data_IF_625023116326
#
_entry.id   IF_625023116326
#
_cell.length_a   1.000
_cell.length_b   1.000
_cell.length_c   1.000
_cell.angle_alpha   90.00
_cell.angle_beta   90.00
_cell.angle_gamma   90.00
#
_symmetry.space_group_name_H-M   'P 1'
#
loop_
_entity.id
_entity.type
_entity.pdbx_description
1 polymer ?
#
# COMPACT_ATOMS: atom_id res chain seq x y z
N UNK A 1 -57.38 -41.93 31.33
CA UNK A 1 -55.96 -41.46 31.27
C UNK A 1 -55.72 -40.90 29.74
N UNK A 2 -55.87 -39.97 29.26
CA UNK A 2 -55.21 -38.94 28.29
C UNK A 2 -54.40 -39.74 27.05
N UNK A 3 -55.21 -39.51 25.81
CA UNK A 3 -54.84 -38.26 24.96
C UNK A 3 -53.82 -38.72 24.14
N UNK A 4 -54.14 -38.76 22.89
CA UNK A 4 -53.67 -38.30 21.70
C UNK A 4 -52.17 -38.31 20.87
N UNK A 5 -52.05 -38.78 19.81
CA UNK A 5 -52.15 -38.27 18.32
C UNK A 5 -50.75 -37.31 18.21
N UNK A 6 -50.56 -38.17 16.84
CA UNK A 6 -50.08 -37.53 15.27
C UNK A 6 -48.72 -36.27 15.39
N UNK A 7 -48.01 -36.90 14.48
CA UNK A 7 -47.03 -36.15 13.15
C UNK A 7 -45.93 -35.03 13.71
N UNK A 8 -45.53 -35.50 12.94
CA UNK A 8 -44.43 -34.61 11.68
C UNK A 8 -42.72 -34.46 11.69
N UNK A 9 -42.71 -34.96 10.64
CA UNK A 9 -41.27 -34.29 9.92
C UNK A 9 -41.33 -33.12 9.90
N UNK A 10 -39.80 -32.54 10.84
CA UNK A 10 -39.64 -31.17 9.82
C UNK A 10 -38.11 -30.32 10.53
N UNK A 11 -37.38 -30.43 10.20
CA UNK A 11 -36.30 -30.12 10.38
C UNK A 11 -35.03 -29.87 11.85
N UNK A 12 -33.73 -30.64 10.95
CA UNK A 12 -32.69 -30.76 12.19
C UNK A 12 -31.44 -30.69 11.19
N UNK A 13 -31.49 -29.86 10.25
CA UNK A 13 -30.10 -29.73 9.42
C UNK A 13 -30.03 -27.78 9.13
N UNK A 14 -29.14 -27.78 10.48
CA UNK A 14 -28.88 -26.31 10.87
C UNK A 14 -28.29 -26.36 11.79
N UNK A 15 -26.49 -26.72 12.07
CA UNK A 15 -25.26 -26.40 12.54
C UNK A 15 -24.04 -26.38 11.74
N UNK A 16 -23.89 -26.07 10.40
CA UNK A 16 -23.09 -26.06 9.16
C UNK A 16 -22.52 -24.66 8.96
N UNK A 17 -23.51 -24.12 8.96
CA UNK A 17 -23.18 -22.21 8.63
C UNK A 17 -22.34 -21.69 9.74
N UNK A 18 -21.50 -22.16 10.59
CA UNK A 18 -20.34 -21.63 10.88
C UNK A 18 -19.10 -21.07 10.05
N UNK A 19 -18.97 -21.94 9.07
CA UNK A 19 -17.39 -21.74 8.33
C UNK A 19 -17.81 -20.40 7.75
N UNK A 20 -18.94 -20.11 7.42
CA UNK A 20 -19.07 -18.08 6.93
C UNK A 20 -19.03 -17.17 7.58
N UNK A 21 -18.81 -17.35 8.92
CA UNK A 21 -18.49 -15.87 9.47
C UNK A 21 -17.00 -15.73 10.50
N UNK A 22 -15.98 -16.64 9.57
CA UNK A 22 -14.71 -16.69 10.01
C UNK A 22 -13.84 -15.24 9.26
N UNK A 23 -14.88 -14.42 8.33
CA UNK A 23 -13.84 -13.45 8.25
C UNK A 23 -14.33 -11.99 8.63
N UNK A 24 -15.52 -12.16 9.52
CA UNK A 24 -15.70 -11.48 10.55
C UNK A 24 -15.05 -10.73 11.56
N UNK A 25 -14.01 -11.25 12.28
CA UNK A 25 -13.18 -10.93 13.30
C UNK A 25 -11.60 -9.73 12.72
N UNK A 26 -11.46 -8.63 12.66
CA UNK A 26 -10.94 -8.04 11.97
C UNK A 26 -9.25 -8.09 12.39
N UNK A 27 -9.08 -9.01 13.56
CA UNK A 27 -7.91 -9.84 14.05
C UNK A 27 -7.71 -10.71 13.01
N UNK A 28 -8.19 -11.52 12.85
CA UNK A 28 -7.92 -12.88 11.93
C UNK A 28 -7.92 -12.50 10.65
N UNK A 29 -8.55 -11.21 10.27
CA UNK A 29 -8.20 -11.02 8.77
C UNK A 29 -6.82 -10.14 8.73
N UNK A 30 -6.18 -9.12 9.82
CA UNK A 30 -5.35 -8.81 9.77
C UNK A 30 -3.99 -10.31 10.22
N UNK A 31 -3.97 -10.86 10.79
CA UNK A 31 -3.34 -12.16 10.61
C UNK A 31 -3.15 -12.98 9.58
N UNK A 32 -4.22 -13.00 8.78
CA UNK A 32 -3.91 -13.78 7.63
C UNK A 32 -3.24 -13.10 6.93
N UNK A 33 -3.86 -12.04 6.75
CA UNK A 33 -3.16 -10.76 5.81
C UNK A 33 -1.43 -10.87 6.31
N UNK A 34 -1.19 -10.86 7.48
CA UNK A 34 0.22 -11.26 8.10
C UNK A 34 0.55 -12.39 7.45
N UNK A 35 0.14 -13.57 7.29
CA UNK A 35 0.83 -14.63 7.07
C UNK A 35 0.70 -14.86 5.23
N UNK A 36 -0.01 -14.43 4.26
CA UNK A 36 0.59 -14.11 3.05
C UNK A 36 1.44 -13.21 2.66
N UNK A 37 1.57 -12.09 3.32
CA UNK A 37 2.85 -10.94 3.22
C UNK A 37 4.20 -12.45 3.53
N UNK A 38 4.43 -13.03 4.35
CA UNK A 38 5.57 -13.71 5.02
C UNK A 38 6.01 -14.91 4.47
N UNK A 39 4.34 -15.41 3.07
CA UNK A 39 4.36 -16.52 2.35
C UNK A 39 5.26 -16.00 0.91
N UNK A 40 4.67 -14.61 0.15
CA UNK A 40 5.48 -13.98 -0.85
C UNK A 40 6.79 -13.90 -0.86
N UNK A 41 6.85 -13.58 0.58
CA UNK A 41 8.86 -12.82 1.18
C UNK A 41 9.54 -14.44 0.92
N UNK A 42 8.69 -15.33 1.61
CA UNK A 42 9.76 -16.69 1.60
C UNK A 42 9.72 -17.75 0.09
N UNK A 43 8.75 -16.93 -0.76
CA UNK A 43 9.13 -17.57 -2.07
C UNK A 43 9.99 -16.57 -2.82
N UNK A 44 9.67 -14.95 -2.34
CA UNK A 44 10.98 -14.48 -3.24
C UNK A 44 12.58 -14.55 -2.92
N UNK A 45 12.38 -14.96 -1.44
CA UNK A 45 14.22 -15.58 -1.20
C UNK A 45 14.12 -16.84 -1.44
N UNK A 46 13.51 -17.42 -2.11
CA UNK A 46 13.85 -18.85 -2.67
C UNK A 46 14.04 -18.87 -4.45
N UNK A 47 13.69 -17.73 -4.59
CA UNK A 47 13.95 -17.38 -6.01
C UNK A 47 15.23 -16.32 -6.78
N UNK A 48 16.29 -15.85 -5.64
CA UNK A 48 17.09 -15.52 -5.61
C UNK A 48 16.53 -13.90 -6.38
N UNK A 49 15.44 -13.34 -5.93
CA UNK A 49 14.61 -12.35 -5.64
C UNK A 49 15.20 -10.99 -5.00
N UNK A 50 15.72 -10.65 -5.27
CA UNK A 50 16.66 -9.36 -4.17
C UNK A 50 16.48 -7.98 -4.38
N UNK A 51 16.41 -6.98 -3.45
CA UNK A 51 16.76 -5.86 -3.52
C UNK A 51 17.52 -5.35 -2.66
N UNK A 52 18.77 -4.62 -2.32
CA UNK A 52 20.16 -4.92 -1.54
C UNK A 52 19.97 -3.41 -0.77
N UNK A 53 19.87 -3.09 0.13
CA UNK A 53 20.05 -1.67 0.93
C UNK A 53 21.44 -2.03 1.92
N UNK A 54 22.33 -0.63 1.08
CA UNK A 54 23.35 -0.20 1.71
C UNK A 54 23.59 0.35 2.85
N UNK A 55 24.03 -0.43 4.06
CA UNK A 55 23.63 0.40 5.14
C UNK A 55 25.17 1.33 5.71
N UNK A 56 26.17 1.22 5.00
CA UNK A 56 27.73 1.60 4.88
C UNK A 56 27.27 3.08 5.21
N UNK A 57 26.50 3.66 5.08
CA UNK A 57 26.24 5.24 4.92
C UNK A 57 25.97 5.72 6.37
N UNK A 58 26.29 4.74 7.80
CA UNK A 58 25.86 5.39 8.68
C UNK A 58 26.40 6.70 9.73
N UNK A 59 27.66 7.03 9.53
CA UNK A 59 28.39 8.16 9.75
C UNK A 59 28.27 9.31 9.06
N UNK A 60 27.77 9.03 8.04
CA UNK A 60 27.00 10.33 7.39
C UNK A 60 25.52 10.65 8.07
N UNK A 61 24.87 9.98 8.64
CA UNK A 61 23.77 10.23 9.19
C UNK A 61 24.28 11.87 10.46
N UNK A 62 23.99 12.26 10.60
CA UNK A 62 23.43 13.22 11.71
C UNK A 62 22.83 13.42 12.80
N UNK A 63 23.67 12.92 14.06
CA UNK A 63 22.71 12.58 15.38
C UNK A 63 22.31 13.83 16.01
N UNK A 64 22.21 14.97 15.39
CA UNK A 64 22.11 16.42 15.47
C UNK A 64 20.23 16.89 16.43
N UNK A 65 19.57 15.77 15.74
CA UNK A 65 17.98 16.31 15.92
C UNK A 65 17.72 14.77 16.85
N UNK A 66 17.84 14.97 18.09
CA UNK A 66 17.38 14.26 19.36
C UNK A 66 15.71 13.48 18.70
N UNK A 67 15.17 14.26 18.73
CA UNK A 67 13.24 14.28 18.42
C UNK A 67 13.74 12.77 16.90
N UNK A 68 14.42 12.47 15.96
CA UNK A 68 14.73 11.84 14.94
C UNK A 68 14.91 10.25 15.01
N UNK A 69 15.40 9.70 16.18
CA UNK A 69 16.05 9.02 16.77
C UNK A 69 17.15 8.53 15.94
N UNK A 70 17.70 7.08 16.21
CA UNK A 70 19.08 6.54 15.88
C UNK A 70 19.11 6.04 14.60
N UNK A 71 20.14 6.10 13.66
CA UNK A 71 20.11 5.48 12.35
C UNK A 71 19.09 4.04 11.80
N UNK A 72 19.92 3.39 12.80
CA UNK A 72 18.79 2.07 12.81
C UNK A 72 17.04 1.92 12.77
N UNK A 73 16.75 2.58 13.74
CA UNK A 73 15.38 3.24 13.87
C UNK A 73 14.74 3.51 12.76
N UNK A 74 15.43 4.59 12.00
CA UNK A 74 14.94 5.32 10.97
C UNK A 74 15.31 4.28 9.66
N UNK A 75 15.93 3.80 9.36
CA UNK A 75 16.26 2.48 8.63
C UNK A 75 14.45 1.73 8.54
N UNK A 76 14.71 0.89 10.25
CA UNK A 76 13.35 0.42 10.29
C UNK A 76 12.21 1.04 9.91
N UNK A 77 11.86 2.23 10.49
CA UNK A 77 10.84 2.96 9.80
C UNK A 77 10.35 2.72 8.76
N UNK A 78 11.80 3.28 7.31
CA UNK A 78 11.76 3.10 5.76
C UNK A 78 11.33 1.40 5.74
N UNK A 79 11.91 0.53 6.24
CA UNK A 79 11.86 -0.71 5.97
C UNK A 79 9.77 -1.58 6.10
N UNK A 80 9.88 -0.76 7.45
CA UNK A 80 8.54 -0.95 7.95
C UNK A 80 7.08 -0.53 6.70
N UNK A 81 7.55 0.88 5.94
CA UNK A 81 6.89 1.34 4.85
C UNK A 81 6.94 0.44 3.82
N UNK A 82 8.21 -0.30 3.52
CA UNK A 82 7.93 -1.04 2.08
C UNK A 82 7.56 -2.23 2.57
N UNK A 83 7.61 -3.00 3.60
CA UNK A 83 6.49 -3.73 3.97
C UNK A 83 4.94 -3.43 3.99
N UNK A 84 4.69 -2.80 4.04
CA UNK A 84 2.85 -2.22 4.25
C UNK A 84 2.74 -1.56 2.59
N UNK A 85 3.59 -1.99 1.86
CA UNK A 85 3.06 -2.05 0.01
C UNK A 85 3.34 -3.27 -0.50
N UNK A 86 3.21 -4.64 -0.02
CA UNK A 86 3.79 -5.58 -0.20
C UNK A 86 2.31 -6.24 -0.69
N UNK A 87 1.36 -6.15 -0.08
CA UNK A 87 0.19 -6.14 -0.66
C UNK A 87 -0.25 -6.38 -2.04
N UNK A 88 0.29 -5.03 -2.61
CA UNK A 88 0.35 -4.67 -3.56
C UNK A 88 0.52 -5.37 -4.60
N UNK A 89 1.66 -6.08 -4.45
CA UNK A 89 2.56 -6.74 -5.48
C UNK A 89 2.20 -8.79 -5.44
N UNK A 90 2.06 -9.45 -6.22
CA UNK A 90 2.28 -10.51 -6.37
C UNK A 90 3.26 -11.41 -5.44
N UNK A 91 4.60 -11.14 -6.51
CA UNK A 91 6.21 -10.99 -6.23
C UNK A 91 6.59 -10.26 -5.59
N UNK A 92 6.81 -9.66 -4.60
CA UNK A 92 8.01 -8.82 -4.25
C UNK A 92 9.04 -9.30 -4.04
N UNK A 93 10.32 -8.35 -4.32
CA UNK A 93 11.50 -8.81 -3.79
C UNK A 93 12.01 -8.66 -2.88
N UNK A 94 12.56 -9.46 -2.02
CA UNK A 94 13.12 -9.84 -0.99
C UNK A 94 14.06 -8.35 -0.36
N UNK A 95 13.94 -7.93 0.94
CA UNK A 95 15.33 -7.27 1.14
C UNK A 95 16.11 -7.35 1.51
N UNK A 96 17.49 -7.31 1.59
CA UNK A 96 18.77 -7.65 2.10
C UNK A 96 19.65 -6.47 2.64
N UNK A 97 19.36 -6.40 3.77
CA UNK A 97 20.37 -5.19 4.77
C UNK A 97 21.47 -5.55 4.54
N UNK A 98 22.88 -4.96 3.89
CA UNK A 98 24.22 -5.19 4.12
C UNK A 98 24.98 -4.17 4.70
N UNK A 99 26.55 -4.48 5.11
CA UNK A 99 27.26 -3.29 5.90
C UNK A 99 26.62 -3.06 7.49
N UNK A 100 25.82 -4.15 7.70
CA UNK A 100 25.18 -3.85 9.38
C UNK A 100 26.60 -4.72 9.75
N UNK A 101 27.09 -3.79 11.01
CA UNK A 101 28.60 -4.88 11.78
C UNK A 101 27.68 -4.70 13.60
N UNK A 102 26.47 -4.28 13.65
CA UNK A 102 25.68 -4.25 14.72
C UNK A 102 25.78 -5.26 15.85
N UNK A 103 26.47 -5.37 17.28
CA UNK A 103 26.74 -6.13 18.11
C UNK A 103 25.12 -5.91 19.32
N UNK A 104 23.98 -6.89 18.73
CA UNK A 104 23.42 -7.24 19.27
C UNK A 104 22.34 -6.97 20.12
N UNK A 105 22.44 -5.41 20.44
CA UNK A 105 20.88 -4.63 20.95
C UNK A 105 19.66 -4.98 20.09
N UNK A 106 19.96 -4.50 18.71
CA UNK A 106 18.43 -3.88 17.64
C UNK A 106 17.90 -5.64 17.41
N UNK A 107 17.34 -6.23 18.41
CA UNK A 107 16.58 -7.38 18.30
C UNK A 107 15.78 -6.91 17.34
N UNK A 108 15.34 -5.96 16.82
CA UNK A 108 14.36 -5.91 15.40
C UNK A 108 15.18 -6.78 14.15
N UNK A 109 16.38 -6.00 13.87
CA UNK A 109 17.11 -6.19 12.93
C UNK A 109 17.51 -8.01 12.68
N UNK A 110 17.52 -8.68 13.58
CA UNK A 110 17.58 -9.92 13.69
C UNK A 110 16.53 -11.24 13.73
N UNK A 111 15.19 -10.43 13.75
CA UNK A 111 14.04 -10.73 13.97
C UNK A 111 13.17 -10.58 12.49
N UNK A 112 13.26 -9.37 11.99
CA UNK A 112 12.33 -9.18 10.94
C UNK A 112 11.94 -10.02 9.92
N UNK A 113 10.91 -10.48 9.99
CA UNK A 113 10.37 -11.23 8.55
C UNK A 113 10.56 -10.50 7.08
N UNK A 114 11.17 -9.71 7.24
CA UNK A 114 10.82 -8.93 6.12
C UNK A 114 12.37 -8.36 5.10
N UNK A 115 13.06 -9.00 6.07
CA UNK A 115 15.06 -8.70 5.38
C UNK A 115 15.63 -9.42 5.68
N UNK A 116 16.12 -9.47 5.62
CA UNK A 116 17.53 -10.38 6.00
C UNK A 116 18.61 -9.24 6.29
N UNK A 117 19.27 -9.38 7.12
CA UNK A 117 20.72 -8.01 7.76
C UNK A 117 21.71 -9.19 8.05
N UNK A 118 23.00 -8.73 7.11
CA UNK A 118 24.51 -9.09 6.95
C UNK A 118 25.15 -8.05 7.52
N UNK A 119 26.64 -8.56 7.72
CA UNK A 119 27.49 -8.00 7.66
C UNK A 119 28.67 -7.66 6.34
N UNK A 120 28.24 -8.75 5.64
CA UNK A 120 28.54 -8.77 4.59
C UNK A 120 28.61 -7.77 3.64
N UNK A 121 29.14 -7.39 3.08
CA UNK A 121 29.35 -6.21 1.62
C UNK A 121 28.38 -7.08 0.52
N UNK A 122 27.91 -6.51 -0.27
CA UNK A 122 26.90 -6.98 -1.34
C UNK A 122 28.11 -7.46 -2.28
N UNK A 123 28.73 -7.06 -2.50
CA UNK A 123 30.39 -7.02 -2.97
C UNK A 123 30.37 -8.86 -2.79
N UNK A 124 30.39 -9.21 -1.64
CA UNK A 124 30.80 -10.39 -0.95
C UNK A 124 29.78 -11.67 -1.19
N UNK A 125 28.29 -10.97 -1.44
CA UNK A 125 27.29 -11.41 -1.76
C UNK A 125 27.15 -12.28 -2.90
N UNK A 126 27.33 -11.34 -4.13
CA UNK A 126 26.52 -11.40 -5.63
C UNK A 126 27.39 -10.74 -6.04
N UNK A 127 28.13 -11.47 -7.66
CA UNK A 127 28.48 -10.56 -8.81
C UNK A 127 28.45 -9.86 -9.10
N UNK A 128 29.74 -8.78 -9.21
CA UNK A 128 29.59 -7.40 -9.61
C UNK A 128 28.63 -7.02 -11.09
N UNK A 129 28.78 -8.39 -11.54
CA UNK A 129 28.13 -8.04 -13.23
C UNK A 129 26.57 -8.15 -13.11
N UNK A 130 26.08 -8.78 -12.14
CA UNK A 130 24.40 -8.76 -11.56
C UNK A 130 23.68 -7.76 -10.98
N UNK A 131 25.30 -6.56 -10.44
CA UNK A 131 24.57 -4.92 -9.47
C UNK A 131 24.21 -4.28 -10.27
N UNK A 132 23.52 -3.43 -9.99
CA UNK A 132 22.69 -1.84 -10.23
C UNK A 132 22.84 -1.17 -9.05
N UNK A 133 23.74 -0.11 -8.91
CA UNK A 133 23.54 0.75 -7.97
C UNK A 133 22.51 1.83 -8.19
N UNK A 134 21.51 2.12 -7.77
CA UNK A 134 20.64 3.15 -8.16
C UNK A 134 21.12 4.37 -7.34
N UNK A 135 21.13 5.15 -7.77
CA UNK A 135 22.01 6.65 -7.52
C UNK A 135 21.25 7.92 -7.96
N UNK A 136 20.71 8.64 -7.23
CA UNK A 136 19.48 10.32 -7.84
C UNK A 136 20.78 10.97 -9.21
N UNK A 137 22.16 10.76 -9.03
CA UNK A 137 23.39 11.65 -9.54
C UNK A 137 23.72 10.72 -11.05
N UNK A 138 23.46 9.43 -11.31
CA UNK A 138 24.06 8.56 -11.96
C UNK A 138 23.70 9.50 -13.40
N UNK A 139 24.61 9.73 -14.58
CA UNK A 139 24.18 10.10 -15.83
C UNK A 139 23.22 9.08 -16.69
N UNK A 140 23.96 7.47 -16.56
CA UNK A 140 22.97 6.67 -17.00
C UNK A 140 21.80 6.88 -16.45
N UNK A 141 20.82 6.67 -17.28
CA UNK A 141 19.15 6.53 -16.61
C UNK A 141 18.69 5.60 -17.24
N UNK A 142 17.77 5.06 -16.12
CA UNK A 142 17.15 3.73 -16.05
C UNK A 142 15.94 3.93 -17.36
N UNK A 143 16.16 3.08 -18.21
CA UNK A 143 14.50 2.75 -19.28
C UNK A 143 13.63 1.75 -18.64
N UNK A 144 14.47 0.40 -18.31
CA UNK A 144 13.39 -0.54 -17.72
C UNK A 144 14.03 -1.22 -16.37
N UNK A 145 12.56 -1.55 -16.16
CA UNK A 145 13.28 -2.77 -15.27
C UNK A 145 14.08 -4.39 -15.93
N UNK A 146 14.92 -4.58 -15.25
CA UNK A 146 16.12 -5.47 -15.47
C UNK A 146 15.62 -6.91 -14.29
N UNK A 147 14.79 -8.21 -14.79
CA UNK A 147 14.45 -9.07 -14.08
C UNK A 147 15.62 -9.88 -13.25
N UNK A 148 17.19 -9.79 -14.14
CA UNK A 148 17.98 -10.92 -13.88
C UNK A 148 19.13 -10.15 -12.94
N UNK A 149 18.87 -8.96 -12.46
CA UNK A 149 20.18 -8.08 -12.14
C UNK A 149 19.49 -7.88 -10.57
N UNK A 150 20.44 -7.73 -9.53
CA UNK A 150 20.09 -6.99 -8.47
C UNK A 150 20.22 -5.46 -7.91
N UNK A 151 19.22 -4.91 -7.66
CA UNK A 151 19.35 -3.52 -7.41
C UNK A 151 20.25 -2.91 -6.22
N UNK A 152 20.86 -2.22 -6.01
CA UNK A 152 21.56 -1.60 -4.46
C UNK A 152 21.03 -0.35 -4.42
N UNK A 153 20.26 0.20 -3.16
CA UNK A 153 19.86 1.41 -2.65
C UNK A 153 20.78 1.49 -1.61
N UNK A 154 21.25 2.86 -1.36
CA UNK A 154 21.83 3.41 -0.61
C UNK A 154 20.71 3.88 0.55
N UNK A 155 21.55 3.15 1.63
CA UNK A 155 20.55 3.06 3.21
C UNK A 155 20.28 5.02 3.47
N UNK A 156 20.26 5.79 3.10
CA UNK A 156 19.94 6.79 3.33
C UNK A 156 18.75 7.71 3.70
N UNK A 157 18.48 8.30 4.58
CA UNK A 157 17.18 8.61 4.97
C UNK A 157 17.30 10.58 4.77
N UNK A 158 17.93 11.05 4.76
CA UNK A 158 18.05 12.98 4.92
C UNK A 158 18.97 13.66 4.25
N UNK A 159 19.01 14.40 4.16
CA UNK A 159 20.29 15.69 3.21
C UNK A 159 21.58 15.58 3.90
N UNK A 160 22.62 14.63 2.95
CA UNK A 160 23.87 14.32 3.49
C UNK A 160 24.80 15.36 3.45
N UNK A 161 25.79 15.14 4.22
CA UNK A 161 26.86 16.87 4.15
C UNK A 161 27.75 16.83 2.83
N UNK A 162 27.73 15.34 1.96
CA UNK A 162 28.31 15.10 0.87
C UNK A 162 27.39 14.71 -0.20
N UNK A 163 27.84 15.30 -1.35
CA UNK A 163 26.59 15.04 -2.55
C UNK A 163 27.57 13.58 -3.17
N UNK A 164 26.76 13.36 -4.23
CA UNK A 164 27.32 12.09 -5.08
C UNK A 164 27.84 10.95 -4.72
N UNK A 165 27.27 10.65 -3.36
CA UNK A 165 27.93 9.61 -1.79
C UNK A 165 27.70 8.08 -2.61
N UNK A 166 26.47 8.00 -3.10
CA UNK A 166 26.17 6.54 -3.89
C UNK A 166 26.75 6.52 -5.48
N UNK A 167 26.81 7.81 -6.04
CA UNK A 167 27.72 7.60 -7.59
C UNK A 167 29.11 6.80 -7.39
N UNK A 168 29.68 8.22 -6.58
CA UNK A 168 31.28 8.31 -6.29
C UNK A 168 31.66 6.38 -5.90
N UNK A 169 30.29 5.72 -4.77
CA UNK A 169 30.85 4.59 -4.41
C UNK A 169 30.73 3.43 -5.13
N UNK A 170 29.47 3.54 -6.55
CA UNK A 170 29.25 2.81 -7.37
C UNK A 170 30.50 3.25 -8.39
N UNK A 171 31.11 4.41 -8.97
CA UNK A 171 32.44 4.17 -10.04
C UNK A 171 33.70 4.07 -8.91
N UNK A 172 33.90 3.89 -8.41
CA UNK A 172 35.01 3.28 -7.24
C UNK A 172 34.74 1.25 -7.14
N UNK A 173 33.97 1.01 -7.15
CA UNK A 173 34.06 0.28 -6.69
C UNK A 173 33.72 -1.05 -8.14
N UNK A 174 33.09 0.01 -9.12
CA UNK A 174 33.03 -0.80 -10.72
C UNK A 174 31.41 -1.25 -10.69
N UNK A 175 30.94 -0.83 -10.44
CA UNK A 175 29.34 -1.13 -9.95
C UNK A 175 28.44 -0.58 -11.34
N UNK A 176 27.91 -1.43 -12.06
CA UNK A 176 26.91 0.07 -13.06
C UNK A 176 25.90 0.26 -12.42
N UNK A 177 25.73 1.37 -12.69
CA UNK A 177 24.93 2.43 -11.63
C UNK A 177 23.87 3.06 -12.68
N UNK A 178 22.65 3.78 -11.81
CA UNK A 178 21.42 4.16 -12.96
C UNK A 178 21.05 5.33 -12.21
N UNK A 179 20.24 5.70 -12.98
CA UNK A 179 19.10 7.48 -12.28
C UNK A 179 17.52 6.64 -12.93
N UNK A 180 16.98 6.90 -11.99
CA UNK A 180 15.49 6.61 -12.35
C UNK A 180 15.18 8.50 -13.32
N UNK A 181 14.18 7.80 -14.33
CA UNK A 181 14.18 8.51 -15.58
C UNK A 181 13.26 10.58 -15.17
N UNK A 182 12.96 10.61 -13.66
CA UNK A 182 12.37 11.69 -12.91
C UNK A 182 12.20 12.74 -13.84
N UNK A 183 13.00 13.37 -14.13
CA UNK A 183 13.29 14.85 -14.92
C UNK A 183 11.64 14.41 -16.59
N UNK A 184 11.69 13.41 -16.94
CA UNK A 184 11.12 12.64 -18.03
C UNK A 184 9.55 12.51 -17.68
N UNK A 185 9.54 12.68 -16.14
CA UNK A 185 7.95 12.58 -15.92
C UNK A 185 7.18 13.84 -15.21
N UNK A 186 8.00 14.01 -14.11
CA UNK A 186 7.90 15.08 -13.10
C UNK A 186 8.68 16.26 -13.42
N UNK A 187 7.88 17.11 -13.07
CA UNK A 187 8.27 18.55 -12.54
C UNK A 187 8.21 18.63 -11.03
N UNK A 188 9.16 18.67 -10.39
CA UNK A 188 9.02 19.19 -8.45
C UNK A 188 8.64 20.66 -8.73
N UNK A 189 8.32 20.57 -6.94
CA UNK A 189 8.04 21.86 -6.97
C UNK A 189 9.16 22.47 -6.43
N UNK A 190 9.22 23.88 -6.16
CA UNK A 190 10.47 24.81 -6.07
C UNK A 190 10.49 24.15 -4.49
N UNK A 191 10.03 23.46 -3.64
CA UNK A 191 10.14 23.31 -1.80
C UNK A 191 10.26 22.15 -2.22
N UNK A 192 10.22 20.84 -3.31
CA UNK A 192 10.67 19.62 -3.10
C UNK A 192 11.74 18.91 -3.59
N UNK A 193 12.34 18.01 -3.09
CA UNK A 193 13.49 17.27 -3.65
C UNK A 193 12.75 16.32 -4.42
N UNK A 194 13.65 16.49 -5.75
CA UNK A 194 13.89 15.50 -6.39
C UNK A 194 14.11 14.28 -5.86
N UNK A 195 15.24 14.12 -4.94
CA UNK A 195 15.51 12.91 -4.31
C UNK A 195 14.62 12.02 -3.56
N UNK A 196 14.33 11.10 -4.11
CA UNK A 196 13.06 10.44 -3.38
C UNK A 196 13.84 9.53 -2.26
N UNK A 197 12.39 9.08 -1.40
CA UNK A 197 13.21 8.18 0.18
C UNK A 197 12.68 6.43 -0.45
N UNK A 198 13.77 5.90 0.29
CA UNK A 198 14.21 4.16 0.08
C UNK A 198 12.87 3.86 -0.36
N UNK A 199 11.46 4.11 0.42
CA UNK A 199 10.52 3.12 0.25
C UNK A 199 9.77 3.59 -0.73
N UNK A 200 10.09 5.02 -1.49
CA UNK A 200 9.26 5.55 -2.70
C UNK A 200 10.33 4.75 -4.20
N UNK A 201 11.35 4.09 -4.04
CA UNK A 201 12.08 3.88 -4.94
C UNK A 201 12.15 2.45 -5.13
N UNK A 202 11.80 1.63 -3.50
CA UNK A 202 11.57 0.69 -3.49
C UNK A 202 10.33 0.53 -4.21
N UNK A 203 9.08 0.99 -3.73
CA UNK A 203 7.36 1.11 -4.47
C UNK A 203 7.77 1.31 -6.11
N UNK A 204 8.80 2.23 -6.68
CA UNK A 204 8.83 2.32 -8.07
C UNK A 204 9.31 0.99 -8.86
N UNK A 205 10.33 0.17 -8.13
CA UNK A 205 10.65 -0.76 -8.67
C UNK A 205 9.98 -2.20 -8.81
N UNK A 206 9.18 -2.20 -7.74
CA UNK A 206 8.48 -2.46 -7.33
C UNK A 206 6.99 -3.29 -8.56
N UNK A 207 6.81 -2.27 -8.87
CA UNK A 207 5.53 -1.76 -9.60
C UNK A 207 6.27 -1.92 -10.90
N UNK A 208 7.31 -1.24 -11.44
CA UNK A 208 7.72 -1.46 -12.55
C UNK A 208 7.75 -2.69 -13.35
N UNK A 209 8.31 -3.62 -12.43
CA UNK A 209 8.81 -4.87 -12.33
C UNK A 209 7.23 -5.65 -12.94
N UNK A 210 6.03 -5.42 -11.74
CA UNK A 210 4.41 -5.88 -12.31
C UNK A 210 3.62 -5.65 -13.16
N UNK A 211 4.03 -4.05 -13.39
CA UNK A 211 3.07 -3.85 -14.32
C UNK A 211 3.35 -2.99 -15.63
N UNK A 212 4.52 -4.15 -16.23
CA UNK A 212 5.07 -4.26 -17.46
C UNK A 212 5.77 -2.65 -17.70
N UNK A 213 6.96 -2.72 -17.05
CA UNK A 213 7.89 -1.52 -16.64
C UNK A 213 6.86 0.08 -17.10
N UNK A 214 5.50 -0.12 -16.62
CA UNK A 214 5.00 1.06 -16.19
C UNK A 214 5.29 2.48 -15.51
N UNK A 215 6.20 3.59 -16.30
CA UNK A 215 6.82 4.34 -15.45
C UNK A 215 5.48 5.43 -14.97
N UNK A 216 4.91 5.41 -15.93
CA UNK A 216 3.16 6.38 -15.19
C UNK A 216 2.45 5.92 -14.08
N UNK A 217 2.59 4.75 -13.94
CA UNK A 217 2.13 3.95 -12.49
C UNK A 217 3.37 4.18 -11.39
N UNK A 218 4.15 3.41 -12.08
CA UNK A 218 5.14 3.78 -10.67
C UNK A 218 5.59 4.66 -10.12
N UNK A 219 5.38 5.86 -10.59
CA UNK A 219 5.81 6.98 -10.34
C UNK A 219 4.64 7.93 -9.77
N UNK A 220 3.23 7.16 -9.72
CA UNK A 220 2.00 7.63 -8.66
C UNK A 220 2.39 7.44 -7.29
N UNK A 221 3.42 6.80 -6.86
CA UNK A 221 3.82 6.75 -5.35
C UNK A 221 4.36 8.44 -4.96
N UNK A 222 4.69 8.94 -5.48
CA UNK A 222 5.40 10.08 -5.31
C UNK A 222 4.13 11.43 -5.05
N UNK A 223 3.83 11.90 -3.78
CA UNK A 223 2.88 12.90 -3.55
C UNK A 223 2.85 13.79 -4.57
N UNK A 224 1.62 14.15 -4.84
CA UNK A 224 0.88 15.66 -5.48
C UNK A 224 1.93 16.55 -5.41
N UNK A 225 1.71 16.94 -4.08
CA UNK A 225 2.16 17.97 -3.19
C UNK A 225 3.84 18.36 -3.47
N UNK A 226 4.44 17.61 -4.05
CA UNK A 226 5.73 17.59 -4.19
C UNK A 226 5.81 18.19 -5.87
N UNK A 227 5.10 17.84 -6.08
CA UNK A 227 4.65 18.54 -8.11
C UNK A 227 3.98 19.89 -8.18
N UNK A 228 4.67 19.97 -9.62
CA UNK A 228 4.17 21.33 -10.13
C UNK A 228 2.68 20.82 -11.04
N UNK A 229 1.69 21.60 -11.37
CA UNK A 229 0.40 21.38 -11.51
C UNK A 229 0.67 20.67 -13.11
N UNK A 230 1.67 21.51 -13.74
CA UNK A 230 1.95 20.99 -15.13
C UNK A 230 3.06 19.88 -15.52
N UNK A 231 3.07 19.15 -14.51
CA UNK A 231 4.07 17.69 -14.74
C UNK A 231 3.36 16.90 -15.52
N UNK A 232 3.61 16.12 -16.57
CA UNK A 232 3.16 14.80 -17.45
C UNK A 232 2.64 13.87 -16.72
N UNK A 233 2.44 13.23 -15.65
CA UNK A 233 2.15 12.90 -14.52
C UNK A 233 0.81 13.43 -14.28
N UNK A 234 0.81 14.46 -13.85
CA UNK A 234 -0.59 15.49 -13.89
C UNK A 234 -1.22 15.77 -14.39
N UNK A 235 -0.90 15.80 -15.82
CA UNK A 235 -2.12 16.25 -17.11
C UNK A 235 -2.70 14.49 -17.00
N UNK A 236 -1.80 13.26 -17.19
CA UNK A 236 -2.56 12.16 -16.97
C UNK A 236 -3.45 11.83 -15.94
N UNK A 237 -2.82 12.06 -14.48
CA UNK A 237 -3.41 11.79 -13.67
C UNK A 237 -5.00 12.81 -13.04
N UNK A 238 -4.55 14.19 -13.67
CA UNK A 238 -5.30 15.00 -13.60
C UNK A 238 -6.30 14.98 -15.46
N UNK A 239 -6.49 13.92 -15.60
CA UNK A 239 -7.20 13.29 -16.39
C UNK A 239 -8.77 13.47 -14.71
N UNK A 240 -8.87 14.60 -14.08
CA UNK A 240 -10.08 13.99 -12.90
C UNK A 240 -10.87 13.32 -13.73
N UNK A 241 -11.25 12.07 -12.72
CA UNK A 241 -12.37 11.19 -13.11
C UNK A 241 -13.84 12.19 -13.34
N UNK A 242 -13.19 13.06 -14.02
CA UNK A 242 -14.89 13.45 -14.62
C UNK A 242 -14.96 12.88 -15.98
N UNK A 243 -15.65 11.74 -15.98
CA UNK A 243 -17.07 11.70 -16.05
C UNK A 243 -17.87 10.91 -14.39
N UNK A 244 -18.71 12.08 -14.44
CA UNK A 244 -19.85 11.83 -13.15
C UNK A 244 -20.20 10.56 -13.17
N UNK A 245 -19.61 8.97 -13.74
CA UNK A 245 -20.47 7.62 -13.73
C UNK A 245 -20.21 7.14 -12.75
N UNK A 246 -21.14 6.71 -12.09
CA UNK A 246 -21.07 5.56 -11.27
C UNK A 246 -20.82 4.29 -12.40
N UNK A 247 -20.20 3.35 -12.20
CA UNK A 247 -19.70 1.93 -12.90
C UNK A 247 -21.43 1.10 -12.91
N UNK A 248 -22.32 0.92 -13.56
CA UNK A 248 -22.79 -0.31 -13.66
C UNK A 248 -22.57 -1.78 -13.78
N UNK A 249 -22.48 -2.38 -12.92
CA UNK A 249 -22.13 -3.83 -13.78
C UNK A 249 -23.40 -4.38 -13.72
N UNK A 250 -23.11 -5.52 -14.46
CA UNK A 250 -24.35 -6.87 -14.99
C UNK A 250 -24.70 -7.86 -13.61
N UNK A 251 -26.00 -7.83 -13.10
CA UNK A 251 -25.91 -9.19 -12.63
C UNK A 251 -26.52 -10.47 -13.31
N UNK A 252 -26.08 -10.95 -13.04
CA UNK A 252 -26.24 -12.59 -13.49
C UNK A 252 -27.46 -13.53 -12.47
N UNK A 253 -28.12 -14.08 -12.49
CA UNK A 253 -28.50 -15.25 -12.20
C UNK A 253 -28.16 -16.79 -12.37
N UNK A 254 -27.68 -17.21 -11.54
CA UNK A 254 -27.55 -18.68 -11.72
C UNK A 254 -28.52 -19.75 -10.91
N UNK A 255 -28.40 -20.88 -11.66
CA UNK A 255 -29.48 -21.49 -10.96
C UNK A 255 -28.65 -22.85 -10.31
N UNK A 256 -28.40 -22.81 -9.11
CA UNK A 256 -27.46 -23.78 -8.64
C UNK A 256 -28.02 -25.18 -8.79
N UNK A 257 -26.75 -26.30 -8.73
CA UNK A 257 -27.09 -27.79 -8.76
C UNK A 257 -28.63 -28.40 -8.28
N UNK A 258 -28.78 -27.55 -6.71
CA UNK A 258 -30.04 -27.66 -5.70
C UNK A 258 -31.36 -26.63 -6.35
N UNK A 259 -31.25 -26.58 -7.37
CA UNK A 259 -31.91 -25.68 -7.65
C UNK A 259 -32.67 -24.51 -7.17
N UNK A 260 -31.47 -23.35 -6.60
CA UNK A 260 -31.59 -22.34 -5.80
C UNK A 260 -30.94 -21.50 -7.15
N UNK A 261 -31.66 -19.88 -6.82
CA UNK A 261 -30.83 -18.91 -7.69
C UNK A 261 -30.12 -18.43 -6.81
N UNK A 262 -28.65 -18.25 -7.70
CA UNK A 262 -27.80 -17.16 -6.65
C UNK A 262 -27.75 -15.89 -7.91
N UNK A 263 -28.06 -15.05 -7.42
CA UNK A 263 -27.30 -13.46 -7.62
C UNK A 263 -25.99 -13.35 -7.30
N UNK A 264 -25.60 -13.24 -8.59
CA UNK A 264 -24.19 -12.55 -8.61
C UNK A 264 -23.61 -11.42 -9.65
N UNK A 265 -22.60 -10.47 -9.05
CA UNK A 265 -22.66 -9.26 -10.32
C UNK A 265 -21.03 -9.65 -10.87
N UNK A 266 -21.14 -8.83 -11.95
CA UNK A 266 -19.62 -8.64 -12.23
C UNK A 266 -18.92 -7.54 -12.61
N UNK A 267 -18.15 -7.99 -12.14
CA UNK A 267 -17.12 -6.64 -12.03
C UNK A 267 -15.61 -6.81 -12.39
N UNK A 268 -15.11 -6.14 -13.41
CA UNK A 268 -14.06 -6.52 -13.68
C UNK A 268 -13.39 -7.75 -13.86
N UNK A 269 -14.29 -8.66 -14.64
CA UNK A 269 -14.18 -10.05 -15.16
C UNK A 269 -14.22 -10.76 -13.47
N UNK A 270 -14.65 -10.37 -12.27
CA UNK A 270 -14.56 -11.15 -10.85
C UNK A 270 -16.36 -11.02 -10.87
N UNK A 271 -16.43 -12.24 -10.35
CA UNK A 271 -17.73 -12.49 -10.01
C UNK A 271 -17.69 -11.99 -8.36
N UNK A 272 -19.42 -11.42 -8.06
CA UNK A 272 -19.10 -10.75 -6.45
C UNK A 272 -20.56 -11.38 -5.84
N UNK A 273 -20.36 -11.90 -4.85
CA UNK A 273 -21.58 -11.91 -4.04
C UNK A 273 -22.86 -11.02 -3.74
N UNK A 274 -24.14 -11.38 -4.15
CA UNK A 274 -25.21 -10.34 -3.50
C UNK A 274 -25.28 -10.23 -2.21
N UNK A 275 -24.97 -8.88 -2.30
CA UNK A 275 -24.84 -8.21 -0.98
C UNK A 275 -23.74 -7.59 -0.34
N UNK A 276 -22.59 -7.99 -1.04
CA UNK A 276 -20.83 -7.72 -0.84
C UNK A 276 -21.30 -5.83 -0.91
N UNK A 277 -20.20 -5.57 -0.19
CA UNK A 277 -19.91 -3.91 -0.52
C UNK A 277 -18.01 -4.02 -0.02
N UNK A 278 -17.69 -3.47 -1.18
CA UNK A 278 -15.92 -3.38 -1.28
C UNK A 278 -15.24 -1.94 -1.57
N UNK A 279 -13.80 -1.69 -0.80
CA UNK A 279 -13.49 -0.16 -1.77
C UNK A 279 -12.11 -0.71 -2.31
N UNK A 280 -11.96 -0.52 -3.82
CA UNK A 280 -11.03 0.02 -4.57
C UNK A 280 -9.93 0.70 -3.73
N UNK A 281 -8.73 0.39 -3.71
CA UNK A 281 -7.24 1.13 -3.12
C UNK A 281 -7.34 2.00 -4.62
N UNK A 282 -6.29 2.80 -4.57
CA UNK A 282 -5.91 3.68 -5.36
C UNK A 282 -5.27 3.31 -6.31
N UNK A 283 -5.41 3.35 -7.70
CA UNK A 283 -5.80 4.73 -8.24
C UNK A 283 -7.27 4.70 -8.27
N UNK A 284 -8.35 3.64 -8.33
CA UNK A 284 -9.54 3.69 -8.62
C UNK A 284 -10.54 4.39 -7.33
N UNK A 285 -10.16 4.18 -6.09
CA UNK A 285 -10.68 4.85 -4.96
C UNK A 285 -12.73 4.72 -5.22
N UNK A 286 -12.92 3.76 -5.83
CA UNK A 286 -14.25 3.22 -5.90
C UNK A 286 -15.05 2.76 -4.43
N UNK A 287 -15.88 2.83 -3.89
CA UNK A 287 -16.59 2.10 -3.48
C UNK A 287 -17.76 1.15 -4.07
N UNK A 288 -17.42 -0.07 -3.69
CA UNK A 288 -18.25 -1.07 -5.03
C UNK A 288 -19.63 -1.54 -4.11
N UNK A 289 -20.95 -1.50 -4.42
CA UNK A 289 -21.82 -2.14 -4.19
C UNK A 289 -22.75 -3.09 -4.79
N UNK A 290 -22.67 -4.47 -4.86
CA UNK A 290 -23.63 -5.97 -5.57
C UNK A 290 -24.84 -5.78 -4.49
N UNK A 291 -25.74 -5.91 -5.16
CA UNK A 291 -27.12 -5.89 -4.79
C UNK A 291 -27.93 -7.34 -5.33
N UNK A 292 -29.18 -7.83 -5.14
CA UNK A 292 -29.82 -8.65 -6.02
C UNK A 292 -30.20 -8.43 -7.21
N UNK A 293 -29.97 -6.92 -7.34
CA UNK A 293 -30.58 -6.13 -8.86
C UNK A 293 -29.75 -4.94 -9.83
N UNK A 294 -28.64 -4.93 -8.82
CA UNK A 294 -28.05 -4.13 -9.37
C UNK A 294 -26.15 -4.12 -8.85
N UNK A 295 -25.55 -4.02 -9.51
CA UNK A 295 -23.92 -3.48 -9.53
C UNK A 295 -23.75 -2.12 -9.84
N UNK A 296 -23.13 -1.42 -8.46
CA UNK A 296 -22.83 0.08 -8.65
C UNK A 296 -21.44 0.58 -8.13
N UNK A 297 -20.41 0.71 -8.68
CA UNK A 297 -19.47 1.80 -8.09
C UNK A 297 -19.39 2.62 -8.28
N UNK A 298 -19.20 3.53 -7.20
CA UNK A 298 -19.06 5.19 -7.35
C UNK A 298 -17.92 5.76 -6.57
N UNK A 299 -17.55 6.63 -7.18
CA UNK A 299 -16.75 7.54 -5.95
C UNK A 299 -17.03 7.80 -4.22
N UNK A 300 -16.25 8.01 -3.97
CA UNK A 300 -16.01 8.24 -2.39
C UNK A 300 -17.43 9.59 -1.90
N UNK A 301 -18.53 8.79 -2.36
CA UNK A 301 -19.99 9.03 -1.48
C UNK A 301 -19.97 10.93 -1.92
N UNK A 302 -18.86 11.49 -2.79
CA UNK A 302 -19.53 12.71 -3.25
C UNK A 302 -20.40 12.84 -4.63
N UNK A 303 -19.67 12.29 -5.14
CA UNK A 303 -20.98 11.70 -6.92
C UNK A 303 -22.04 11.10 -6.66
N UNK A 304 -22.05 10.08 -5.70
CA UNK A 304 -23.13 9.17 -5.70
C UNK A 304 -24.60 10.35 -4.98
N UNK A 305 -23.84 11.83 -3.98
CA UNK A 305 -24.66 12.62 -3.53
C UNK A 305 -24.86 12.16 -1.75
N UNK A 306 -23.97 11.49 -1.52
CA UNK A 306 -23.98 11.04 0.00
C UNK A 306 -23.80 11.86 1.02
N UNK A 307 -22.77 12.64 0.48
CA UNK A 307 -21.71 13.47 1.20
C UNK A 307 -21.60 14.29 0.99
N UNK A 308 -22.50 15.39 2.29
CA UNK A 308 -22.53 17.11 1.51
C UNK A 308 -21.66 17.83 2.10
N UNK A 309 -20.22 18.64 2.11
CA UNK A 309 -19.65 19.36 2.59
C UNK A 309 -20.16 20.53 3.67
N UNK A 310 -19.59 20.35 4.91
CA UNK A 310 -20.28 21.52 5.95
C UNK A 310 -20.59 23.03 5.24
N UNK A 311 -21.02 23.78 5.83
CA UNK A 311 -21.58 24.96 5.12
C UNK A 311 -19.93 26.07 5.56
N UNK A 312 -19.57 26.38 4.72
CA UNK A 312 -18.53 26.95 4.52
C UNK A 312 -17.00 26.31 4.63
N UNK A 313 -17.21 24.95 3.76
CA UNK A 313 -16.37 24.14 3.62
C UNK A 313 -16.28 23.55 2.17
N UNK A 314 -15.33 23.24 1.29
CA UNK A 314 -14.65 22.05 -0.02
C UNK A 314 -13.93 21.07 0.16
N UNK A 315 -14.92 19.75 -0.34
CA UNK A 315 -14.31 18.82 -0.14
C UNK A 315 -13.06 18.44 -1.47
N UNK A 316 -12.21 18.07 -0.72
CA UNK A 316 -10.80 17.50 -1.79
C UNK A 316 -10.93 16.19 -1.58
N UNK A 317 -10.24 15.96 -2.85
CA UNK A 317 -9.82 14.21 -2.41
C UNK A 317 -8.25 13.98 -2.30
N UNK A 318 -7.90 14.08 -0.90
CA UNK A 318 -6.48 13.02 -0.68
C UNK A 318 -6.67 11.88 -0.50
N UNK A 319 -5.90 11.51 -1.86
CA UNK A 319 -5.54 9.69 -2.19
C UNK A 319 -7.37 9.38 -2.14
N UNK A 320 -7.32 8.08 -1.44
CA UNK A 320 -8.56 7.94 -1.04
C UNK A 320 -9.30 8.34 0.29
N UNK A 321 -8.80 9.29 0.27
CA UNK A 321 -9.92 9.60 1.62
C UNK A 321 -10.20 11.16 1.69
N UNK A 322 -11.88 11.35 1.32
CA UNK A 322 -12.17 12.54 1.21
C UNK A 322 -11.61 13.79 2.75
N UNK A 323 -11.34 14.86 2.25
CA UNK A 323 -10.76 16.09 3.39
C UNK A 323 -11.96 17.18 3.37
N UNK A 324 -12.50 17.81 4.35
CA UNK A 324 -13.31 18.96 4.14
C UNK A 324 -12.44 20.13 4.66
N UNK A 325 -12.11 21.19 3.35
CA UNK A 325 -11.16 22.16 4.21
C UNK A 325 -11.87 23.67 3.25
N UNK A 326 -11.38 24.74 4.62
CA UNK A 326 -12.25 25.89 4.36
C UNK A 326 -12.12 26.42 3.10
N UNK A 327 -13.57 26.93 2.68
CA UNK A 327 -13.45 28.01 1.50
C UNK A 327 -12.31 29.12 1.33
N UNK A 328 -12.01 29.68 2.31
CA UNK A 328 -11.22 30.42 2.48
C UNK A 328 -9.59 30.23 2.56
N UNK A 329 -9.34 28.97 3.30
CA UNK A 329 -7.98 28.12 3.16
C UNK A 329 -7.87 26.88 3.39
N UNK A 330 -7.06 26.45 1.71
CA UNK A 330 -7.09 24.96 1.39
C UNK A 330 -6.53 24.26 2.41
N UNK A 331 -5.84 24.98 3.30
CA UNK A 331 -4.42 24.39 4.19
C UNK A 331 -4.98 23.96 5.77
N UNK A 332 -6.31 24.79 5.55
CA UNK A 332 -7.11 24.22 7.34
C UNK A 332 -8.48 23.01 6.93
N UNK A 333 -8.12 22.34 7.61
CA UNK A 333 -9.26 21.18 7.65
C UNK A 333 -9.86 22.23 8.87
N UNK A 334 -11.59 21.53 7.81
CA UNK A 334 -12.45 21.77 8.76
C UNK A 334 -13.36 21.11 9.80
N UNK A 335 -13.55 21.77 10.83
CA UNK A 335 -13.78 20.47 11.74
C UNK A 335 -14.89 19.68 12.04
N UNK A 336 -14.83 18.80 12.11
CA UNK A 336 -15.70 17.18 11.44
C UNK A 336 -16.32 17.29 13.07
N UNK A 337 -17.20 17.63 13.67
CA UNK A 337 -18.27 17.15 14.75
C UNK A 337 -18.53 15.64 14.55
N UNK A 338 -17.79 14.88 14.87
CA UNK A 338 -18.45 13.31 15.14
C UNK A 338 -19.37 13.29 15.80
N UNK A 339 -20.37 13.24 15.33
CA UNK A 339 -22.17 12.32 15.89
C UNK A 339 -21.44 10.90 16.90
N UNK A 340 -21.28 11.24 17.98
CA UNK A 340 -21.36 10.07 19.19
C UNK A 340 -22.68 9.79 18.48
N UNK A 341 -22.29 7.82 18.57
CA UNK A 341 -23.77 7.23 18.79
C UNK A 341 -23.75 7.20 20.18
N UNK A 342 -25.08 7.66 20.79
CA UNK A 342 -25.29 7.73 21.85
C UNK A 342 -26.71 6.53 21.91
N UNK A 343 -27.02 5.51 21.39
CA UNK A 343 -27.98 4.48 22.06
C UNK A 343 -26.72 3.15 22.45
N UNK A 344 -27.60 2.85 23.53
CA UNK A 344 -27.59 1.34 23.96
C UNK A 344 -26.75 1.83 25.46
N UNK A 345 -26.50 2.29 26.51
CA UNK A 345 -26.56 1.80 27.74
C UNK A 345 -27.53 2.42 28.61
N UNK A 346 -29.17 1.23 28.59
CA UNK A 346 -29.47 1.46 29.68
C UNK A 346 -29.16 0.81 30.80
N UNK A 347 -29.60 1.73 31.92
CA UNK A 347 -28.79 1.12 33.73
C UNK A 347 -30.05 0.14 33.81
N UNK A 348 -29.28 -0.87 34.62
CA UNK A 348 -30.22 -2.02 35.64
C UNK A 348 -30.61 -1.38 36.53
N UNK A 349 -31.25 -0.98 37.02
CA UNK A 349 -31.75 -0.53 38.58
C UNK A 349 -32.33 -1.24 39.25
N UNK A 350 -31.37 -1.48 40.35
CA UNK A 350 -31.74 -2.32 41.46
C UNK A 350 -32.27 -1.53 42.21
N UNK A 351 -33.73 -2.00 41.95
CA UNK A 351 -34.44 -1.60 43.82
C UNK A 351 -33.98 -2.60 44.63
N UNK A 352 -33.78 -1.52 46.02
CA UNK A 352 -33.91 -2.19 47.16
C UNK A 352 -34.94 -1.52 47.53
N UNK A 353 -36.10 -2.89 48.35
CA UNK A 353 -36.52 -2.41 49.25
C UNK A 353 -36.95 -3.78 49.92
#
# INVERSE_FOLDING_TARGET
MLFRHRYRIWWRWSSSIHYLHFFRCPEHLFNLQRQVRQAKLFVASRLDDYIVIDCSFIHEYKESDISLGNYYERLQLKIHSCFTSLYRYHSPSFIILCNIFSNNNDKWLQTSPYCHVTSLSYLDLFPREQLVYLSPDSPNIMTEYEHNVIYVLGGIFEKTKHEHLTLEKAEHEHIRHQSLPLQKYLKFSTTASPVLSLNQVYNILMTLKHNNNNWFEALKCIPERCLLRNSVLHSKISKPCVTSECFQGQVIAQTTKYGTADTQCTFRSMKVLSGSSFKLPFPDCLECKCTKTSMTCCEFGFASGKVVPPTGCVAHNDACKLVFVKKTNSSELCKTTKRTDKSKNKPFTSRRS
#
